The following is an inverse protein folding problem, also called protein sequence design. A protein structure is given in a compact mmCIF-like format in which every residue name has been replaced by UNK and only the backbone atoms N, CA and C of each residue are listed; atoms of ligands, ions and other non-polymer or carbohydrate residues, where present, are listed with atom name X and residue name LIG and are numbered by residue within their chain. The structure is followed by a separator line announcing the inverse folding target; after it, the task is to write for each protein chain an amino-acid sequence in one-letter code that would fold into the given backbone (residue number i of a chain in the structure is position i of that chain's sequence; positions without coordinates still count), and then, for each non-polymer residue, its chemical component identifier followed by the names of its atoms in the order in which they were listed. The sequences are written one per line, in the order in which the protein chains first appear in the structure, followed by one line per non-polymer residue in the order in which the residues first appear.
data_IF_492552512115
#
_entry.id   IF_492552512115
#
_cell.length_a   1.000
_cell.length_b   1.000
_cell.length_c   1.000
_cell.angle_alpha   90.00
_cell.angle_beta   90.00
_cell.angle_gamma   90.00
#
_symmetry.space_group_name_H-M   'P 1'
#
loop_
_entity.id
_entity.type
_entity.pdbx_description
1 polymer ?
#
# COMPACT_ATOMS: atom_id res chain seq x y z
N UNK A 1 25.45 -36.96 15.80
CA UNK A 1 24.60 -36.37 14.92
C UNK A 1 25.34 -36.46 13.60
N UNK A 2 24.42 -37.57 12.86
CA UNK A 2 24.56 -37.80 11.32
C UNK A 2 24.96 -36.58 10.74
N UNK A 3 25.44 -36.59 9.52
CA UNK A 3 25.43 -35.85 8.03
C UNK A 3 24.05 -35.69 7.37
N UNK A 4 23.50 -36.64 7.50
CA UNK A 4 21.89 -36.87 6.93
C UNK A 4 20.98 -36.11 7.92
N UNK A 5 20.96 -36.20 9.01
CA UNK A 5 20.52 -35.29 10.45
C UNK A 5 20.83 -33.53 9.77
N UNK A 6 21.84 -33.56 9.65
CA UNK A 6 22.29 -31.91 9.59
C UNK A 6 21.66 -31.70 8.07
N UNK A 7 21.89 -32.04 7.16
CA UNK A 7 21.23 -32.19 5.50
C UNK A 7 19.14 -32.03 5.83
N UNK A 8 19.07 -32.61 6.41
CA UNK A 8 17.59 -32.55 6.55
C UNK A 8 17.31 -31.44 7.21
N UNK A 9 17.82 -31.34 8.13
CA UNK A 9 17.92 -29.60 9.01
C UNK A 9 17.67 -28.42 8.13
N UNK A 10 19.02 -28.63 7.57
CA UNK A 10 19.36 -27.17 6.57
C UNK A 10 18.18 -27.10 5.36
N UNK A 11 17.89 -28.40 4.77
CA UNK A 11 17.22 -28.64 3.60
C UNK A 11 15.46 -28.21 3.75
N UNK A 12 15.35 -28.20 5.35
CA UNK A 12 14.14 -28.35 5.60
C UNK A 12 13.76 -26.63 6.05
N UNK A 13 15.00 -25.74 6.36
CA UNK A 13 14.99 -24.61 6.87
C UNK A 13 14.72 -23.43 5.92
N UNK A 14 15.78 -23.75 4.80
CA UNK A 14 16.08 -22.99 3.34
C UNK A 14 14.49 -22.53 2.82
N UNK A 15 13.47 -23.54 2.74
CA UNK A 15 12.31 -23.50 2.02
C UNK A 15 11.25 -22.41 3.08
N UNK A 16 11.40 -22.73 4.34
CA UNK A 16 10.19 -22.78 5.40
C UNK A 16 11.08 -21.08 5.38
N UNK A 17 11.96 -20.61 5.46
CA UNK A 17 12.40 -19.41 5.81
C UNK A 17 11.94 -18.31 3.75
N UNK A 18 11.78 -18.91 2.91
CA UNK A 18 11.66 -18.60 1.52
C UNK A 18 10.03 -18.06 1.59
N UNK A 19 9.49 -19.04 2.19
CA UNK A 19 7.55 -19.18 2.26
C UNK A 19 7.26 -18.05 3.45
N UNK A 20 7.83 -17.84 4.74
CA UNK A 20 7.78 -16.54 5.44
C UNK A 20 8.49 -15.43 4.84
N UNK A 21 9.54 -15.20 3.86
CA UNK A 21 9.50 -13.85 3.35
C UNK A 21 8.23 -13.79 2.81
N UNK A 22 7.91 -14.59 1.40
CA UNK A 22 6.87 -14.50 0.59
C UNK A 22 5.75 -13.87 1.41
N UNK A 23 5.19 -14.82 2.54
CA UNK A 23 3.90 -14.88 2.99
C UNK A 23 4.07 -13.08 4.07
N UNK A 24 5.45 -12.72 4.63
CA UNK A 24 5.10 -11.34 4.76
C UNK A 24 5.29 -10.34 3.95
N UNK A 25 5.11 -10.26 2.37
CA UNK A 25 5.59 -9.25 1.39
C UNK A 25 4.25 -9.42 1.47
N UNK A 26 2.93 -10.40 0.96
CA UNK A 26 1.71 -10.65 0.98
C UNK A 26 1.24 -9.83 1.74
N UNK A 27 1.14 -9.91 3.18
CA UNK A 27 0.28 -9.23 4.34
C UNK A 27 0.82 -7.94 4.37
N UNK A 28 2.15 -7.48 3.86
CA UNK A 28 2.71 -6.15 3.80
C UNK A 28 1.42 -5.29 2.59
N UNK A 29 2.02 -5.51 1.69
CA UNK A 29 1.28 -5.21 0.74
C UNK A 29 -0.54 -5.21 0.32
N UNK A 30 -0.89 -6.28 0.93
CA UNK A 30 -2.68 -6.08 1.42
C UNK A 30 -2.66 -5.03 2.78
N UNK A 31 -1.77 -4.28 3.44
CA UNK A 31 -1.81 -3.49 4.66
C UNK A 31 -1.69 -2.69 3.95
N UNK A 32 -1.17 -2.54 3.33
CA UNK A 32 -0.65 -1.29 2.86
C UNK A 32 -1.31 -0.50 1.70
N UNK A 33 -2.38 -1.54 0.84
CA UNK A 33 -3.53 -1.31 0.36
C UNK A 33 -4.87 -1.16 1.27
N UNK A 34 -4.87 -1.84 2.18
CA UNK A 34 -6.27 -1.17 2.81
C UNK A 34 -5.78 0.05 3.46
N UNK A 35 -4.16 0.60 3.42
CA UNK A 35 -4.18 1.70 4.13
C UNK A 35 -5.16 3.16 3.31
N UNK A 36 -4.70 2.96 2.13
CA UNK A 36 -4.16 3.59 0.94
C UNK A 36 -6.08 3.52 0.54
N UNK A 37 -6.68 2.46 0.66
CA UNK A 37 -8.05 2.46 0.57
C UNK A 37 -8.93 3.38 1.43
N UNK A 38 -8.58 2.86 3.12
CA UNK A 38 -9.46 3.89 3.67
C UNK A 38 -9.18 5.42 3.87
N UNK A 39 -7.87 5.48 3.22
CA UNK A 39 -7.74 7.38 3.25
C UNK A 39 -8.64 7.61 2.00
N UNK A 40 -8.84 7.10 1.22
CA UNK A 40 -9.38 6.90 -0.33
C UNK A 40 -10.96 7.37 0.54
N UNK A 41 -11.21 6.33 1.27
CA UNK A 41 -12.33 6.63 1.52
C UNK A 41 -12.77 8.08 2.37
N UNK A 42 -11.90 8.25 3.50
CA UNK A 42 -12.09 9.14 4.46
C UNK A 42 -12.10 10.61 3.80
N UNK A 43 -10.91 10.85 2.40
CA UNK A 43 -10.79 12.03 1.41
C UNK A 43 -12.21 12.58 1.11
N UNK A 44 -12.11 11.26 0.27
CA UNK A 44 -13.55 11.66 -0.96
C UNK A 44 -14.77 11.67 -0.26
N UNK A 45 -15.01 11.19 1.16
CA UNK A 45 -16.37 11.81 1.80
C UNK A 45 -16.11 13.28 1.80
N UNK A 46 -14.83 13.56 2.73
CA UNK A 46 -14.39 14.36 3.04
C UNK A 46 -14.55 15.84 1.71
N UNK A 47 -13.85 15.60 0.59
CA UNK A 47 -14.58 16.69 -0.54
C UNK A 47 -15.71 16.65 -0.90
N UNK A 48 -16.66 15.46 -1.07
CA UNK A 48 -18.02 15.09 -1.17
C UNK A 48 -18.68 16.46 -0.37
N UNK A 49 -18.52 16.18 1.29
CA UNK A 49 -19.15 16.93 2.29
C UNK A 49 -19.05 18.47 1.48
N UNK A 50 -17.21 19.06 1.36
CA UNK A 50 -17.06 20.51 1.51
C UNK A 50 -17.48 20.49 -0.59
N UNK A 51 -17.72 20.09 -1.13
CA UNK A 51 -18.43 20.15 -2.52
C UNK A 51 -20.07 20.46 -1.96
N UNK A 52 -20.66 19.58 -1.63
CA UNK A 52 -22.39 19.74 -1.05
C UNK A 52 -22.33 20.79 0.18
N UNK A 53 -21.21 21.50 0.87
CA UNK A 53 -21.57 22.67 1.31
C UNK A 53 -21.69 24.11 0.65
N UNK A 54 -20.25 23.76 0.39
CA UNK A 54 -19.89 25.70 -0.57
C UNK A 54 -19.85 25.74 -1.89
N UNK A 55 -21.01 24.41 -2.48
CA UNK A 55 -20.95 24.41 -3.85
C UNK A 55 -22.14 23.51 -4.58
N UNK A 56 -23.34 24.55 -4.36
CA UNK A 56 -24.42 23.79 -4.68
C UNK A 56 -24.45 23.61 -6.19
N UNK A 57 -23.96 24.31 -7.08
CA UNK A 57 -24.25 23.94 -8.27
C UNK A 57 -23.09 23.42 -9.17
N UNK A 58 -21.95 23.58 -8.45
CA UNK A 58 -20.99 22.40 -9.31
C UNK A 58 -20.31 21.83 -8.42
N UNK A 59 -20.18 20.04 -8.85
CA UNK A 59 -20.18 19.43 -8.78
C UNK A 59 -18.64 18.95 -9.41
N UNK A 60 -17.45 19.61 -8.84
CA UNK A 60 -16.40 19.38 -8.98
C UNK A 60 -16.06 18.50 -8.50
N UNK A 61 -16.00 17.98 -6.83
CA UNK A 61 -15.50 16.95 -5.93
C UNK A 61 -15.57 15.39 -7.05
N UNK A 62 -16.08 15.57 -7.87
CA UNK A 62 -16.40 13.76 -8.49
C UNK A 62 -15.39 13.46 -9.68
N UNK A 63 -14.63 14.41 -9.91
CA UNK A 63 -13.40 14.02 -10.81
C UNK A 63 -12.37 13.66 -10.33
N UNK A 64 -11.91 14.16 -9.21
CA UNK A 64 -10.78 13.65 -8.19
C UNK A 64 -11.23 12.29 -8.17
N UNK A 65 -12.19 12.18 -7.51
CA UNK A 65 -12.88 11.16 -6.64
C UNK A 65 -12.19 9.69 -7.56
N UNK A 66 -13.45 10.45 -9.07
CA UNK A 66 -13.53 8.88 -10.07
C UNK A 66 -11.80 8.86 -10.99
N UNK A 67 -10.91 10.08 -10.80
CA UNK A 67 -9.78 9.32 -11.10
C UNK A 67 -8.92 8.49 -10.09
N UNK A 68 -9.02 9.01 -8.89
CA UNK A 68 -8.31 8.35 -8.10
C UNK A 68 -8.92 6.49 -7.40
N UNK A 69 -10.53 7.02 -7.68
CA UNK A 69 -11.27 5.63 -7.82
C UNK A 69 -9.99 4.22 -9.13
N UNK A 70 -10.00 4.90 -10.09
CA UNK A 70 -9.38 4.08 -11.21
C UNK A 70 -8.32 3.39 -10.76
N UNK A 71 -7.38 4.43 -10.41
CA UNK A 71 -6.13 4.41 -9.77
C UNK A 71 -6.11 3.01 -8.49
N UNK A 72 -7.14 2.90 -7.31
CA UNK A 72 -7.39 2.18 -6.45
C UNK A 72 -7.79 0.84 -6.87
N UNK A 73 -8.07 0.74 -7.98
CA UNK A 73 -9.03 -0.46 -9.01
C UNK A 73 -7.44 -1.01 -9.42
N UNK A 74 -6.60 -0.52 -10.09
CA UNK A 74 -5.51 -1.05 -10.18
C UNK A 74 -4.40 -1.45 -9.85
N UNK A 75 -4.18 -0.79 -8.01
CA UNK A 75 -4.19 -1.08 -6.82
C UNK A 75 -4.42 -2.51 -6.52
N UNK A 76 -5.78 -2.58 -6.47
CA UNK A 76 -6.46 -3.56 -6.24
C UNK A 76 -5.93 -5.05 -7.22
N UNK A 77 -6.25 -4.55 -8.20
CA UNK A 77 -5.83 -5.96 -9.37
C UNK A 77 -4.11 -6.12 -9.02
N UNK A 78 -3.08 -5.15 -8.75
CA UNK A 78 -1.68 -5.54 -8.77
C UNK A 78 -1.52 -6.45 -6.82
N UNK A 79 -2.12 -5.85 -6.31
CA UNK A 79 -2.29 -7.00 -4.73
C UNK A 79 -2.78 -8.13 -4.72
N UNK A 80 -3.89 -8.43 -5.52
CA UNK A 80 -4.84 -9.53 -5.10
C UNK A 80 -5.05 -10.24 -6.57
N UNK A 81 -4.54 -9.79 -8.07
CA UNK A 81 -4.69 -10.44 -8.98
C UNK A 81 -3.65 -11.07 -9.23
N UNK A 82 -2.86 -10.13 -9.89
CA UNK A 82 -1.41 -10.31 -10.59
C UNK A 82 0.01 -10.48 -9.73
N UNK A 83 -0.87 -10.84 -8.41
CA UNK A 83 0.69 -11.11 -7.19
C UNK A 83 1.18 -12.24 -7.42
N UNK A 84 0.74 -13.12 -8.40
CA UNK A 84 1.39 -14.65 -8.33
C UNK A 84 2.42 -14.52 -9.04
N UNK A 85 3.30 -13.25 -10.05
CA UNK A 85 3.98 -13.37 -10.71
C UNK A 85 5.03 -13.62 -9.98
N UNK A 86 6.02 -14.68 -9.64
CA UNK A 86 7.22 -15.42 -9.37
C UNK A 86 8.68 -14.89 -10.34
N UNK A 87 9.44 -13.91 -9.32
CA UNK A 87 10.22 -12.91 -10.36
C UNK A 87 11.33 -14.11 -9.41
N UNK A 88 12.24 -14.13 -10.23
CA UNK A 88 14.06 -14.54 -10.02
C UNK A 88 13.96 -13.43 -9.28
N UNK A 89 15.22 -13.87 -7.71
CA UNK A 89 15.52 -13.07 -6.88
C UNK A 89 14.54 -11.71 -6.23
N UNK A 90 13.62 -12.18 -5.41
CA UNK A 90 12.68 -10.76 -4.68
C UNK A 90 13.61 -9.60 -3.90
N UNK A 91 14.94 -9.98 -3.15
CA UNK A 91 15.03 -9.10 -2.39
C UNK A 91 15.96 -7.95 -3.00
N UNK A 92 16.87 -8.23 -3.78
CA UNK A 92 17.28 -7.21 -5.03
C UNK A 92 15.88 -6.03 -5.61
N UNK A 93 15.10 -6.39 -5.93
CA UNK A 93 14.07 -5.63 -6.44
C UNK A 93 13.38 -4.75 -5.60
N UNK A 94 12.85 -5.38 -4.15
CA UNK A 94 12.58 -4.72 -3.29
C UNK A 94 12.93 -3.23 -2.55
N UNK A 95 13.73 -3.31 -2.42
CA UNK A 95 15.00 -2.15 -1.76
C UNK A 95 14.98 -0.78 -3.03
N UNK A 96 14.81 -1.51 -4.31
CA UNK A 96 14.81 -0.46 -5.81
C UNK A 96 13.11 -0.09 -5.75
N UNK A 97 12.43 -0.58 -5.77
CA UNK A 97 10.77 -0.70 -5.85
C UNK A 97 10.39 0.01 -5.36
N UNK A 98 10.72 0.02 -3.66
CA UNK A 98 9.98 1.23 -2.44
C UNK A 98 10.15 2.26 -3.10
N UNK A 99 11.46 2.75 -3.20
CA UNK A 99 11.72 3.69 -3.73
C UNK A 99 11.51 4.44 -4.88
N UNK A 100 11.40 3.60 -5.88
CA UNK A 100 10.92 3.95 -7.27
C UNK A 100 9.36 4.14 -7.26
N UNK A 101 8.34 3.18 -6.19
CA UNK A 101 7.17 3.27 -6.29
C UNK A 101 6.67 4.81 -5.54
N UNK A 102 7.06 5.17 -4.54
CA UNK A 102 7.04 6.42 -3.41
C UNK A 102 7.24 7.67 -4.69
N UNK A 103 8.13 7.64 -5.41
CA UNK A 103 8.37 8.51 -6.55
C UNK A 103 7.23 8.64 -7.55
N UNK A 104 6.81 7.21 -8.27
CA UNK A 104 5.59 7.85 -9.15
C UNK A 104 4.62 7.77 -8.46
N UNK A 105 3.84 7.84 -7.12
CA UNK A 105 2.75 8.17 -6.46
C UNK A 105 3.14 9.62 -6.33
N UNK A 106 4.37 10.43 -5.84
CA UNK A 106 4.35 11.66 -6.00
C UNK A 106 4.32 12.55 -7.24
N UNK A 107 5.31 11.89 -8.47
CA UNK A 107 4.91 12.54 -9.54
C UNK A 107 2.97 12.57 -10.17
N UNK A 108 2.37 11.49 -10.20
CA UNK A 108 1.07 11.35 -10.44
C UNK A 108 0.43 12.43 -9.75
N UNK A 109 0.72 12.62 -8.13
CA UNK A 109 -0.09 13.74 -7.40
C UNK A 109 0.88 14.72 -7.77
N UNK A 110 1.66 15.41 -8.29
CA UNK A 110 1.85 16.51 -9.15
C UNK A 110 1.53 16.72 -9.92
N UNK A 111 1.76 16.35 -11.14
CA UNK A 111 0.80 16.42 -12.45
C UNK A 111 -0.69 16.05 -12.04
N UNK A 112 -1.26 14.93 -11.56
CA UNK A 112 -2.17 15.49 -11.14
C UNK A 112 -3.33 16.78 -10.51
N UNK A 113 -2.37 17.74 -9.64
CA UNK A 113 -2.98 18.59 -9.11
C UNK A 113 -2.38 19.90 -9.58
N UNK A 114 -1.54 19.90 -11.06
CA UNK A 114 -1.22 21.11 -11.64
C UNK A 114 -2.26 20.85 -12.64
N UNK A 115 -2.91 19.69 -13.03
CA UNK A 115 -4.15 19.44 -14.19
C UNK A 115 -5.12 20.00 -13.27
N UNK A 116 -5.83 19.92 -12.19
CA UNK A 116 -6.60 20.22 -11.35
C UNK A 116 -6.84 21.72 -11.04
N UNK A 117 -5.53 22.12 -10.91
CA UNK A 117 -5.20 23.60 -10.42
C UNK A 117 -5.42 24.54 -11.74
N UNK A 118 -4.89 23.89 -13.60
CA UNK A 118 -5.36 24.75 -14.62
C UNK A 118 -6.59 24.54 -14.85
N UNK A 119 -7.02 23.22 -14.29
CA UNK A 119 -9.21 23.05 -14.68
C UNK A 119 -9.25 24.52 -13.97
N UNK A 120 -8.77 24.68 -12.64
CA UNK A 120 -9.51 25.72 -11.84
C UNK A 120 -9.75 27.28 -12.04
N UNK A 121 -8.31 27.57 -12.24
CA UNK A 121 -8.49 28.73 -12.96
C UNK A 121 -8.63 29.08 -14.19
N UNK A 122 -8.70 27.89 -15.04
CA UNK A 122 -9.12 28.25 -16.33
C UNK A 122 -10.84 28.39 -16.91
N UNK A 123 -11.70 27.75 -16.09
CA UNK A 123 -13.66 27.49 -15.69
C UNK A 123 -13.57 28.28 -14.67
N UNK A 124 -13.19 28.47 -13.58
CA UNK A 124 -13.60 28.96 -12.15
C UNK A 124 -13.08 29.73 -11.33
N UNK A 125 -11.90 30.47 -12.31
CA UNK A 125 -11.35 31.48 -11.32
C UNK A 125 -11.50 31.60 -9.86
N UNK A 126 -12.86 32.26 -9.81
CA UNK A 126 -13.48 33.10 -8.30
C UNK A 126 -13.55 32.30 -7.40
N UNK A 127 -13.48 30.93 -7.62
CA UNK A 127 -13.60 30.03 -6.43
C UNK A 127 -12.22 28.92 -6.55
N UNK A 128 -11.12 28.84 -5.73
CA UNK A 128 -9.79 28.27 -5.66
C UNK A 128 -10.29 26.65 -5.35
N UNK A 129 -10.90 25.85 -5.73
CA UNK A 129 -11.53 24.44 -5.23
C UNK A 129 -10.40 23.50 -5.47
N UNK A 130 -9.83 23.89 -6.26
CA UNK A 130 -8.39 22.89 -6.59
C UNK A 130 -7.34 22.72 -4.91
N UNK A 131 -7.65 24.10 -4.16
CA UNK A 131 -6.92 23.56 -3.10
C UNK A 131 -7.14 22.32 -1.87
N UNK A 132 -8.27 22.52 -2.17
CA UNK A 132 -9.18 21.18 -1.33
C UNK A 132 -8.20 19.82 -1.65
N UNK A 133 -8.67 19.69 -2.99
CA UNK A 133 -7.71 18.44 -2.95
C UNK A 133 -6.25 18.21 -2.52
N UNK A 134 -5.66 19.62 -2.93
CA UNK A 134 -4.25 19.15 -3.09
C UNK A 134 -4.02 19.46 -1.57
N UNK A 135 -4.65 19.71 -0.67
CA UNK A 135 -4.30 19.79 0.75
C UNK A 135 -4.68 18.11 1.71
N UNK A 136 -5.90 18.34 0.85
CA UNK A 136 -6.44 16.83 1.70
C UNK A 136 -5.24 15.91 0.96
N UNK A 137 -5.05 15.58 -0.21
CA UNK A 137 -4.46 14.39 -0.23
C UNK A 137 -2.83 14.63 -0.01
N UNK A 138 -2.30 15.92 -0.26
CA UNK A 138 -1.10 16.35 0.32
C UNK A 138 -1.20 15.36 2.01
N UNK A 139 -1.87 15.98 2.89
CA UNK A 139 -1.76 15.28 4.43
C UNK A 139 -2.00 13.97 4.19
N UNK A 140 -2.47 13.20 3.58
CA UNK A 140 -2.76 12.39 2.92
C UNK A 140 -0.97 11.19 2.83
N UNK A 141 -0.51 11.90 1.65
CA UNK A 141 1.11 11.35 1.48
C UNK A 141 1.90 11.35 2.47
N UNK A 142 1.88 13.02 3.05
CA UNK A 142 2.60 13.23 3.93
C UNK A 142 2.54 11.99 5.55
N UNK A 143 1.07 11.33 5.95
CA UNK A 143 0.88 10.70 6.74
C UNK A 143 1.25 9.52 6.36
N UNK A 144 0.94 8.95 5.04
CA UNK A 144 2.00 7.75 4.51
C UNK A 144 3.47 8.19 4.64
N UNK A 145 3.82 8.89 3.88
CA UNK A 145 5.68 9.01 4.55
C UNK A 145 6.17 8.08 5.97
N UNK A 146 5.29 9.27 6.60
CA UNK A 146 5.28 9.27 8.06
C UNK A 146 5.64 7.30 8.37
N UNK A 147 4.18 7.48 8.35
CA UNK A 147 3.76 5.77 8.43
C UNK A 147 4.49 5.02 8.39
N UNK A 148 5.31 5.29 7.00
CA UNK A 148 6.17 3.73 6.50
C UNK A 148 7.67 3.87 6.36
N UNK A 149 8.11 4.73 6.66
CA UNK A 149 9.57 5.19 6.85
C UNK A 149 9.92 6.28 7.93
N UNK A 150 9.18 6.18 9.15
CA UNK A 150 9.70 6.73 10.51
C UNK A 150 8.96 5.65 11.42
N UNK A 151 7.90 5.97 11.38
CA UNK A 151 6.77 5.47 12.40
C UNK A 151 7.23 3.28 12.10
N UNK A 152 8.29 2.61 12.71
CA UNK A 152 8.02 1.30 12.83
C UNK A 152 7.25 0.55 14.41
N UNK A 153 5.93 1.14 14.48
CA UNK A 153 5.73 0.77 15.71
C UNK A 153 5.80 -0.44 16.17
N UNK A 154 5.96 -1.09 17.37
CA UNK A 154 6.23 -2.43 17.97
C UNK A 154 4.90 -3.15 17.78
N UNK A 155 3.36 -2.54 18.04
CA UNK A 155 2.34 -3.56 17.71
C UNK A 155 2.36 -3.20 16.38
N UNK A 156 2.33 -3.00 14.89
CA UNK A 156 2.01 -3.38 13.69
C UNK A 156 3.53 -3.86 13.69
N UNK A 157 4.54 -4.17 13.89
CA UNK A 157 5.45 -5.25 13.96
C UNK A 157 5.45 -6.60 14.09
N UNK A 158 4.50 -6.52 15.60
CA UNK A 158 3.91 -7.89 16.18
C UNK A 158 3.02 -8.86 15.32
N UNK A 159 1.93 -7.77 15.08
CA UNK A 159 0.51 -8.15 14.46
C UNK A 159 1.06 -8.74 13.06
N UNK A 160 1.86 -7.88 12.43
CA UNK A 160 2.51 -8.18 11.00
C UNK A 160 3.21 -9.45 11.15
N UNK A 161 3.85 -10.00 12.07
CA UNK A 161 4.22 -11.47 12.44
C UNK A 161 3.37 -12.32 12.81
N UNK A 162 2.20 -12.24 13.95
CA UNK A 162 1.21 -13.09 13.93
C UNK A 162 0.36 -13.64 12.52
N UNK A 163 -0.05 -12.47 12.02
CA UNK A 163 -0.58 -12.82 10.67
C UNK A 163 0.40 -13.52 9.84
N UNK A 164 1.56 -13.55 9.47
CA UNK A 164 2.24 -14.32 8.77
C UNK A 164 2.31 -15.60 9.40
N UNK A 165 2.84 -15.87 10.44
CA UNK A 165 2.71 -17.13 10.84
C UNK A 165 1.29 -17.65 10.51
N UNK A 166 0.31 -17.47 10.78
CA UNK A 166 -1.27 -17.67 10.48
C UNK A 166 -1.42 -18.25 9.23
N UNK A 167 -0.79 -17.18 7.98
CA UNK A 167 -0.80 -17.46 6.50
C UNK A 167 0.07 -18.83 6.63
N UNK A 168 1.13 -19.10 6.89
CA UNK A 168 1.98 -19.80 6.13
C UNK A 168 1.24 -21.24 7.15
N UNK A 169 0.74 -21.36 8.46
CA UNK A 169 0.01 -22.67 8.61
C UNK A 169 -1.01 -22.92 8.18
N UNK A 170 -1.60 -21.96 8.02
CA UNK A 170 -3.14 -22.30 7.02
C UNK A 170 -2.57 -22.75 5.46
N UNK A 171 -2.09 -21.87 4.71
CA UNK A 171 -1.66 -21.65 3.20
C UNK A 171 -0.58 -23.07 2.98
N UNK A 172 0.25 -23.59 3.87
CA UNK A 172 1.50 -24.32 3.60
C UNK A 172 1.75 -25.06 4.66
N UNK A 173 1.49 -25.32 5.67
CA UNK A 173 0.93 -26.18 6.73
C UNK A 173 2.54 -26.01 7.67
N UNK A 174 3.20 -25.07 7.75
CA UNK A 174 4.31 -24.87 8.14
C UNK A 174 4.19 -23.75 9.42
N UNK A 175 4.65 -24.13 10.51
CA UNK A 175 5.18 -23.22 11.37
C UNK A 175 6.88 -22.84 11.73
N UNK A 176 7.21 -21.79 11.05
CA UNK A 176 8.79 -21.18 11.10
C UNK A 176 9.19 -21.06 12.31
N UNK A 177 8.20 -20.86 13.26
CA UNK A 177 9.20 -20.90 14.46
C UNK A 177 8.82 -22.47 15.27
N UNK A 178 8.25 -23.56 15.06
CA UNK A 178 8.39 -24.53 15.93
C UNK A 178 9.25 -25.57 15.45
N UNK A 179 10.35 -25.36 14.23
CA UNK A 179 11.23 -25.70 13.82
C UNK A 179 12.61 -25.44 15.17
N UNK A 180 12.49 -25.12 16.01
CA UNK A 180 13.17 -24.91 16.74
C UNK A 180 13.62 -25.42 18.33
N UNK A 181 11.86 -26.31 18.54
CA UNK A 181 11.99 -27.04 19.82
C UNK A 181 11.93 -28.87 19.40
N UNK A 182 12.82 -29.25 18.58
CA UNK A 182 13.33 -30.37 18.74
C UNK A 182 14.57 -30.88 18.40
#
# INVERSE_FOLDING_TARGET
MTEEHMERKTAKSEPSFKYYKQAKKIIEKRMIFFFHFSLFIILSLMLFMINWINFKQMWWAQWPIVFWAIVIIGHFCDCFVFFDRGTRNPMQREKYHRRTAFYVHLIIYVLSNLVLLFINLHFTPAHCWALYPICGWGVGLFYHFFFVYVFKGWTIKHWKQSRTIKFMKEYYGIDPFNEKKT
#
